data_IF_711629503405
#
_entry.id   IF_711629503405
#
_cell.length_a   1.000
_cell.length_b   1.000
_cell.length_c   1.000
_cell.angle_alpha   90.00
_cell.angle_beta   90.00
_cell.angle_gamma   90.00
#
_symmetry.space_group_name_H-M   'P 1'
#
loop_
_entity.id
_entity.type
_entity.pdbx_description
1 polymer ?
#
# COMPACT_ATOMS: atom_id res chain seq x y z
N UNK A 1 17.22 -28.85 97.51
CA UNK A 1 18.14 -29.56 96.66
C UNK A 1 19.22 -28.43 95.14
N UNK A 2 20.13 -27.87 95.51
CA UNK A 2 20.82 -27.32 95.04
C UNK A 2 19.92 -26.58 93.44
N UNK A 3 20.62 -25.11 93.34
CA UNK A 3 20.96 -24.17 92.64
C UNK A 3 21.76 -24.81 91.57
N UNK A 4 21.56 -23.95 90.34
CA UNK A 4 22.53 -23.86 89.25
C UNK A 4 21.79 -22.75 88.20
N UNK A 5 22.45 -21.47 88.13
CA UNK A 5 21.98 -21.09 87.00
C UNK A 5 22.99 -21.19 85.97
N UNK A 6 22.40 -20.53 84.78
CA UNK A 6 23.41 -20.31 83.68
C UNK A 6 22.32 -19.87 82.87
N UNK A 7 22.97 -18.65 82.36
CA UNK A 7 22.56 -17.49 81.46
C UNK A 7 22.97 -17.85 80.04
N UNK A 8 21.87 -17.93 78.38
CA UNK A 8 22.20 -17.59 77.32
C UNK A 8 20.96 -16.97 76.83
N UNK A 9 21.49 -15.84 76.29
CA UNK A 9 21.65 -15.26 75.01
C UNK A 9 20.02 -15.78 74.40
N UNK A 10 19.47 -14.13 73.79
CA UNK A 10 18.32 -13.86 73.39
C UNK A 10 18.24 -14.23 71.77
N UNK A 11 17.38 -14.69 71.04
CA UNK A 11 17.44 -14.72 69.77
C UNK A 11 15.96 -14.90 69.46
N UNK A 12 15.02 -13.39 69.56
CA UNK A 12 14.00 -13.59 68.45
C UNK A 12 13.97 -13.38 67.02
N UNK A 13 13.72 -15.13 66.42
CA UNK A 13 13.88 -14.97 65.01
C UNK A 13 11.83 -14.15 64.44
N UNK A 14 11.55 -13.31 64.45
CA UNK A 14 10.72 -12.80 64.21
C UNK A 14 10.55 -13.30 62.54
N UNK A 15 9.58 -14.94 62.79
CA UNK A 15 9.12 -14.64 61.26
C UNK A 15 8.77 -13.97 60.48
N UNK A 16 9.34 -13.41 59.31
CA UNK A 16 8.66 -12.73 58.81
C UNK A 16 7.79 -13.27 57.29
N UNK A 17 6.26 -13.31 57.75
CA UNK A 17 5.61 -13.21 56.59
C UNK A 17 5.77 -12.62 55.41
N UNK A 18 5.97 -12.91 54.49
CA UNK A 18 6.23 -12.40 53.15
C UNK A 18 4.69 -11.40 53.10
N UNK A 19 5.04 -9.94 53.04
CA UNK A 19 4.00 -9.29 53.08
C UNK A 19 3.90 -9.42 51.54
N UNK A 20 2.73 -10.21 50.70
CA UNK A 20 2.81 -9.96 49.02
C UNK A 20 2.41 -8.96 48.84
N UNK A 21 3.41 -8.43 48.10
CA UNK A 21 3.75 -6.90 47.43
C UNK A 21 2.68 -7.08 46.49
N UNK A 22 1.24 -6.94 46.55
CA UNK A 22 0.08 -7.07 45.57
C UNK A 22 1.01 -5.62 44.83
N UNK A 23 1.62 -5.92 43.94
CA UNK A 23 1.41 -5.05 42.79
C UNK A 23 0.34 -4.83 42.29
N UNK A 24 -0.63 -3.90 42.52
CA UNK A 24 -1.95 -4.20 41.92
C UNK A 24 -1.47 -3.27 40.23
N UNK A 25 -1.36 -4.14 39.24
CA UNK A 25 -0.83 -4.38 38.06
C UNK A 25 -2.32 -3.25 37.59
N UNK A 26 -2.18 -2.15 37.62
CA UNK A 26 -3.50 -1.14 37.24
C UNK A 26 -3.16 -1.58 35.63
N UNK A 27 -4.50 -2.34 35.42
CA UNK A 27 -4.72 -2.71 34.34
C UNK A 27 -5.22 -1.67 33.18
N UNK A 28 -4.77 -0.65 33.02
CA UNK A 28 -5.36 0.67 32.11
C UNK A 28 -5.28 0.25 30.76
N UNK A 29 -7.06 -0.16 30.73
CA UNK A 29 -7.35 -0.04 29.51
C UNK A 29 -7.20 1.30 29.04
N UNK A 30 -6.20 1.99 28.69
CA UNK A 30 -6.08 3.01 27.73
C UNK A 30 -6.43 2.25 26.66
N UNK A 31 -7.66 2.79 26.09
CA UNK A 31 -8.19 2.81 24.64
C UNK A 31 -6.81 2.90 23.37
N UNK A 32 -6.34 2.45 23.57
CA UNK A 32 -4.79 3.13 23.12
C UNK A 32 -5.17 2.87 21.67
N UNK A 33 -5.77 3.89 20.83
CA UNK A 33 -6.09 4.12 19.64
C UNK A 33 -5.01 3.51 18.81
N UNK A 34 -5.52 2.35 17.90
CA UNK A 34 -4.97 1.97 16.76
C UNK A 34 -5.19 2.15 15.52
N UNK A 35 -4.06 2.69 14.79
CA UNK A 35 -4.18 2.58 13.85
C UNK A 35 -4.57 1.85 12.61
N UNK A 36 -5.67 1.98 11.31
CA UNK A 36 -6.26 1.28 10.79
C UNK A 36 -5.12 1.38 9.54
N UNK A 37 -5.41 0.34 8.30
CA UNK A 37 -4.42 0.08 7.20
C UNK A 37 -4.72 1.61 6.80
N UNK A 38 -3.44 2.10 6.19
CA UNK A 38 -3.15 3.43 5.73
C UNK A 38 -3.12 4.26 6.54
N UNK A 39 -2.95 4.00 7.82
CA UNK A 39 -3.28 5.35 9.07
C UNK A 39 -2.07 5.54 9.29
N UNK A 40 -1.34 6.53 9.44
CA UNK A 40 -0.43 7.29 10.04
C UNK A 40 0.28 6.81 11.30
N UNK A 41 1.39 5.69 11.82
CA UNK A 41 1.15 4.70 13.12
C UNK A 41 2.61 6.02 13.95
N UNK A 42 2.90 6.57 13.53
CA UNK A 42 4.63 7.02 13.83
C UNK A 42 4.44 9.01 13.55
N UNK A 43 4.50 9.46 14.48
CA UNK A 43 5.09 11.14 14.50
C UNK A 43 6.42 11.34 15.49
N UNK A 44 6.62 12.70 15.68
CA UNK A 44 7.84 12.97 16.29
C UNK A 44 7.90 12.62 17.80
N UNK A 45 6.11 13.08 18.64
CA UNK A 45 5.99 12.78 19.74
C UNK A 45 5.30 11.92 20.06
N UNK A 46 4.72 10.83 19.38
CA UNK A 46 3.67 9.87 19.41
C UNK A 46 3.77 9.12 18.74
N UNK A 47 3.63 7.76 19.09
CA UNK A 47 3.37 6.38 18.43
C UNK A 47 2.14 5.86 18.41
N UNK A 48 1.79 5.32 17.71
CA UNK A 48 0.67 4.26 17.88
C UNK A 48 0.65 2.77 17.49
N UNK A 49 0.23 1.93 18.13
CA UNK A 49 -0.24 0.21 17.49
C UNK A 49 -0.85 -0.22 16.40
N UNK A 50 -0.79 0.09 15.43
CA UNK A 50 -1.70 -0.63 14.37
C UNK A 50 -2.72 -1.86 14.96
N UNK A 51 -3.60 -2.05 14.09
CA UNK A 51 -4.42 -3.01 14.16
C UNK A 51 -4.23 -4.36 14.12
N UNK A 52 -4.85 -5.82 15.03
CA UNK A 52 -4.17 -6.86 14.72
C UNK A 52 -3.62 -7.28 13.02
N UNK A 53 -3.15 -8.25 12.79
CA UNK A 53 -2.64 -8.48 11.49
C UNK A 53 -1.80 -6.99 10.49
N UNK A 54 -1.54 -5.89 11.61
CA UNK A 54 -0.42 -4.87 10.49
C UNK A 54 0.56 -4.72 11.43
N UNK A 55 1.63 -3.82 10.73
CA UNK A 55 2.78 -3.17 10.77
C UNK A 55 2.89 -1.87 10.78
N UNK A 56 3.51 -1.09 11.15
CA UNK A 56 4.15 -0.04 11.38
C UNK A 56 5.36 0.06 10.23
N UNK A 57 4.93 0.75 8.93
CA UNK A 57 6.09 0.55 7.67
C UNK A 57 6.79 2.09 7.87
N UNK A 58 7.77 2.09 8.47
CA UNK A 58 8.56 3.78 8.42
C UNK A 58 8.81 4.21 7.16
N UNK A 59 8.50 5.01 6.54
CA UNK A 59 8.25 6.08 5.63
C UNK A 59 9.74 6.98 5.74
N UNK A 60 9.84 7.85 6.91
CA UNK A 60 10.34 8.78 7.23
C UNK A 60 10.92 8.91 8.49
N UNK A 61 11.82 9.18 9.00
CA UNK A 61 12.28 9.57 10.59
C UNK A 61 10.87 10.28 10.89
N UNK A 62 10.28 9.76 11.90
CA UNK A 62 8.83 10.24 12.73
C UNK A 62 7.69 9.73 11.83
N UNK A 63 7.78 8.99 10.89
CA UNK A 63 6.39 9.34 9.68
C UNK A 63 6.48 7.66 9.31
N UNK A 64 5.54 7.02 9.45
CA UNK A 64 4.89 5.73 9.19
C UNK A 64 3.59 4.90 8.92
N UNK A 65 3.48 4.71 8.30
CA UNK A 65 2.06 3.61 7.95
C UNK A 65 1.95 2.59 8.04
N UNK A 66 0.58 2.06 8.70
CA UNK A 66 -0.09 0.88 8.90
C UNK A 66 0.16 0.14 8.06
N UNK A 67 0.61 -1.46 7.62
CA UNK A 67 0.61 -1.87 6.39
C UNK A 67 0.42 -3.53 6.78
N UNK A 68 -0.13 -4.21 6.18
CA UNK A 68 -0.65 -5.23 6.43
C UNK A 68 0.38 -6.63 6.48
N UNK A 69 0.39 -7.57 7.43
CA UNK A 69 1.53 -8.38 7.29
C UNK A 69 1.38 -10.05 6.53
N UNK A 70 0.12 -9.22 6.02
CA UNK A 70 -0.28 -10.58 4.83
C UNK A 70 -1.10 -10.23 4.03
N UNK A 71 -0.67 -9.12 2.93
CA UNK A 71 -1.73 -8.39 2.05
C UNK A 71 -2.44 -9.33 0.92
N UNK A 72 -3.52 -9.42 0.67
CA UNK A 72 -4.19 -10.07 -0.73
C UNK A 72 -4.09 -9.61 -1.84
N UNK A 73 -4.92 -9.89 -3.03
CA UNK A 73 -5.15 -9.39 -4.17
C UNK A 73 -5.17 -8.28 -4.09
N UNK A 74 -4.37 -7.31 -4.70
CA UNK A 74 -4.06 -5.81 -5.25
C UNK A 74 -3.40 -5.05 -4.05
N UNK A 75 -3.72 -5.97 -2.84
CA UNK A 75 -3.04 -5.28 -1.61
C UNK A 75 -1.75 -4.98 -1.62
N UNK A 76 -0.94 -3.72 -1.12
CA UNK A 76 0.80 -3.63 -1.25
C UNK A 76 0.94 -4.74 -0.02
N UNK A 77 2.48 -5.10 -1.28
CA UNK A 77 3.15 -6.08 -0.16
C UNK A 77 4.57 -5.52 -0.36
N UNK A 78 4.96 -5.01 -0.63
CA UNK A 78 6.39 -4.32 -0.69
C UNK A 78 6.88 -2.58 -1.23
N UNK A 79 7.47 -2.14 -1.28
CA UNK A 79 8.28 -0.87 -1.82
C UNK A 79 8.66 -1.24 -3.06
N UNK A 80 9.54 -0.28 -3.44
CA UNK A 80 10.54 -0.47 -4.24
C UNK A 80 10.95 -1.30 -5.09
N UNK A 81 10.99 -2.45 -4.33
CA UNK A 81 11.27 -3.86 -5.03
C UNK A 81 10.24 -5.13 -3.70
N UNK A 82 10.03 -6.21 -4.74
CA UNK A 82 9.52 -6.98 -4.68
C UNK A 82 9.39 -8.41 -3.08
N UNK A 83 11.18 -7.60 -2.66
CA UNK A 83 11.60 -8.49 -1.77
C UNK A 83 12.65 -7.64 -0.60
N UNK A 84 11.85 -6.25 -0.77
CA UNK A 84 13.02 -5.23 -0.15
C UNK A 84 12.71 -5.69 1.33
N UNK A 85 13.22 -4.40 2.29
CA UNK A 85 13.52 -4.49 3.86
C UNK A 85 12.26 -4.62 4.57
N UNK A 86 11.05 -4.25 4.13
CA UNK A 86 9.72 -4.56 4.84
C UNK A 86 9.00 -5.49 3.87
N UNK A 87 9.31 -5.69 2.45
CA UNK A 87 8.75 -6.72 1.63
C UNK A 87 7.74 -7.84 2.52
N UNK A 88 6.89 -8.10 2.30
CA UNK A 88 5.68 -9.36 2.97
C UNK A 88 5.38 -10.28 2.03
N UNK A 89 5.26 -11.81 2.53
CA UNK A 89 4.43 -12.39 1.42
C UNK A 89 2.89 -12.21 1.29
N UNK A 90 2.78 -12.43 -0.02
CA UNK A 90 1.43 -12.55 0.14
C UNK A 90 0.26 -13.74 0.55
N UNK A 91 -0.88 -13.23 1.25
CA UNK A 91 -1.50 -14.07 1.67
C UNK A 91 -1.91 -15.33 1.45
N UNK A 92 -2.36 -15.46 -0.26
CA UNK A 92 -2.70 -17.31 -0.44
C UNK A 92 -1.52 -17.18 -1.65
N UNK A 93 -1.07 -18.71 -1.90
CA UNK A 93 -0.13 -19.21 -2.61
C UNK A 93 -0.33 -18.93 -3.90
N UNK A 94 -1.52 -18.81 -4.41
CA UNK A 94 -1.47 -18.08 -6.01
C UNK A 94 -1.30 -16.72 -5.93
N UNK A 95 -0.99 -15.95 -5.38
CA UNK A 95 -0.89 -14.41 -5.29
C UNK A 95 0.93 -14.62 -5.22
N UNK A 96 1.32 -13.12 -6.01
CA UNK A 96 2.85 -13.07 -5.43
C UNK A 96 3.15 -11.62 -5.75
N UNK A 97 3.74 -11.08 -4.74
CA UNK A 97 4.46 -9.68 -4.97
C UNK A 97 5.30 -9.47 -6.08
N UNK A 98 4.84 -7.99 -6.52
CA UNK A 98 5.32 -7.39 -7.97
C UNK A 98 5.60 -6.43 -7.66
N UNK A 99 6.42 -5.42 -8.57
CA UNK A 99 6.77 -4.53 -8.75
C UNK A 99 5.23 -3.90 -9.51
N UNK A 100 4.65 -3.06 -8.92
CA UNK A 100 3.63 -2.14 -9.83
C UNK A 100 4.42 -1.10 -10.56
N UNK A 101 5.10 0.25 -9.54
CA UNK A 101 6.09 1.21 -9.95
C UNK A 101 7.63 1.26 -9.08
N UNK A 102 8.24 1.93 -9.56
CA UNK A 102 9.40 2.68 -8.99
C UNK A 102 9.56 2.48 -7.56
N UNK A 103 7.97 2.81 -7.24
CA UNK A 103 7.96 3.40 -5.60
C UNK A 103 7.21 1.99 -4.63
N UNK A 104 6.13 1.04 -5.45
CA UNK A 104 5.44 0.59 -4.62
C UNK A 104 5.58 -1.49 -5.39
N UNK A 105 5.24 -1.92 -4.92
CA UNK A 105 4.79 -3.44 -5.08
C UNK A 105 3.36 -4.16 -4.73
N UNK A 106 2.74 -5.32 -5.00
CA UNK A 106 1.34 -5.46 -4.91
C UNK A 106 1.05 -6.74 -5.10
N UNK A 107 0.54 -7.34 -4.58
CA UNK A 107 0.38 -8.77 -4.75
C UNK A 107 -0.89 -9.13 -5.85
N UNK A 108 -0.29 -9.50 -6.84
CA UNK A 108 -1.21 -9.93 -8.29
C UNK A 108 -0.84 -11.94 -8.70
N UNK A 109 -2.22 -11.89 -9.39
CA UNK A 109 -2.23 -13.77 -9.19
C UNK A 109 -1.30 -14.44 -10.21
N UNK A 110 -0.47 -15.61 -9.56
CA UNK A 110 0.38 -16.08 -10.44
C UNK A 110 -0.56 -16.45 -11.48
N UNK A 111 -1.46 -17.09 -12.09
CA UNK A 111 -2.18 -16.96 -13.45
C UNK A 111 -2.61 -16.05 -13.90
N UNK A 112 -2.62 -14.93 -13.74
CA UNK A 112 -2.47 -13.66 -14.30
C UNK A 112 -1.23 -13.93 -15.69
N UNK A 113 -0.15 -14.57 -15.12
CA UNK A 113 1.29 -14.65 -15.40
C UNK A 113 1.08 -15.46 -16.78
N UNK A 114 0.87 -16.84 -16.65
CA UNK A 114 0.34 -17.50 -17.17
C UNK A 114 -0.22 -17.60 -18.90
N UNK A 115 -1.64 -16.46 -18.49
CA UNK A 115 -2.06 -15.94 -19.42
C UNK A 115 -0.98 -14.49 -20.68
N UNK A 116 0.33 -14.12 -19.87
CA UNK A 116 0.61 -12.81 -20.32
C UNK A 116 1.88 -13.23 -20.89
N UNK A 117 1.83 -14.20 -22.16
CA UNK A 117 2.97 -14.41 -23.40
C UNK A 117 1.98 -13.93 -24.67
N UNK A 118 2.87 -13.00 -25.41
CA UNK A 118 2.16 -12.49 -26.75
C UNK A 118 1.43 -13.67 -27.28
N UNK A 119 0.45 -13.59 -27.82
CA UNK A 119 -0.08 -14.44 -28.61
C UNK A 119 0.71 -14.82 -29.83
N UNK A 120 1.51 -15.69 -30.27
CA UNK A 120 2.72 -15.88 -31.18
C UNK A 120 1.58 -16.08 -32.44
N UNK A 121 1.05 -14.68 -32.91
CA UNK A 121 0.01 -14.52 -34.10
C UNK A 121 1.68 -15.13 -35.54
N UNK A 122 1.11 -16.26 -36.39
CA UNK A 122 2.25 -16.83 -37.10
C UNK A 122 2.77 -15.71 -38.21
N UNK A 123 3.88 -15.42 -38.48
CA UNK A 123 4.03 -14.30 -39.94
C UNK A 123 3.53 -14.67 -40.93
N UNK A 124 2.17 -13.66 -41.26
CA UNK A 124 1.75 -13.78 -42.44
C UNK A 124 1.86 -12.39 -42.93
N UNK A 125 2.55 -12.36 -44.56
CA UNK A 125 2.99 -10.92 -44.70
C UNK A 125 2.24 -9.70 -45.05
N UNK A 126 2.96 -8.95 -44.54
CA UNK A 126 2.00 -7.33 -45.42
C UNK A 126 1.07 -7.08 -45.02
N UNK A 127 0.86 -6.72 -43.21
CA UNK A 127 -0.28 -5.91 -42.94
C UNK A 127 0.22 -4.74 -42.25
N UNK A 128 -0.11 -3.36 -42.24
CA UNK A 128 0.23 -2.71 -41.44
C UNK A 128 0.01 -3.04 -39.94
N UNK A 129 1.18 -2.05 -38.79
CA UNK A 129 0.86 -2.74 -37.53
C UNK A 129 -0.18 -2.33 -36.57
N UNK A 130 -0.97 -3.45 -36.58
CA UNK A 130 -2.46 -3.95 -35.86
C UNK A 130 -2.08 -2.96 -34.20
N UNK A 131 -2.20 -1.32 -34.64
CA UNK A 131 -2.38 -0.60 -33.05
C UNK A 131 -3.73 -0.65 -32.17
N UNK A 132 -3.14 -1.19 -31.01
CA UNK A 132 -3.95 -1.11 -29.51
C UNK A 132 -4.94 -0.39 -29.40
N UNK A 133 -6.09 -0.46 -29.03
CA UNK A 133 -7.17 0.49 -28.52
C UNK A 133 -7.52 0.85 -27.40
N UNK A 134 -8.22 2.04 -27.13
CA UNK A 134 -8.40 2.34 -25.80
C UNK A 134 -9.12 0.92 -24.61
N UNK A 135 -7.92 0.96 -23.73
CA UNK A 135 -7.75 0.04 -22.79
C UNK A 135 -7.35 -1.17 -22.77
N UNK A 136 -6.67 -1.39 -24.23
CA UNK A 136 -5.96 -2.59 -24.47
C UNK A 136 -4.56 -2.55 -23.81
N UNK A 137 -3.65 -3.40 -23.82
CA UNK A 137 -2.53 -3.44 -23.21
C UNK A 137 -1.14 -2.97 -24.26
N UNK A 138 -0.62 -2.21 -24.16
CA UNK A 138 0.08 -1.56 -25.13
C UNK A 138 2.18 -2.11 -24.58
N UNK A 139 1.94 -2.30 -23.39
CA UNK A 139 3.19 -3.00 -22.51
C UNK A 139 3.14 -4.44 -21.96
N UNK A 140 3.92 -4.93 -21.99
CA UNK A 140 4.39 -6.69 -21.90
C UNK A 140 5.68 -6.72 -21.29
N UNK A 141 6.09 -7.61 -20.98
CA UNK A 141 7.33 -8.09 -20.24
C UNK A 141 8.76 -8.35 -21.59
N UNK A 142 8.41 -8.57 -22.43
CA UNK A 142 9.00 -8.98 -23.66
C UNK A 142 8.94 -7.78 -25.00
N UNK A 143 7.89 -6.54 -24.70
CA UNK A 143 7.74 -5.59 -25.57
C UNK A 143 6.55 -4.94 -26.01
N UNK A 144 6.60 -3.92 -26.89
CA UNK A 144 5.60 -3.01 -26.60
C UNK A 144 5.12 -2.77 -28.36
N UNK A 145 3.95 -2.54 -27.92
CA UNK A 145 2.73 -2.46 -29.21
C UNK A 145 2.24 -1.16 -29.22
N UNK A 146 2.23 -0.39 -30.32
CA UNK A 146 1.65 1.12 -30.38
C UNK A 146 0.08 1.08 -30.19
N UNK A 147 -0.18 1.92 -29.54
CA UNK A 147 -1.61 2.25 -29.44
C UNK A 147 -1.78 2.75 -30.50
N UNK A 148 -3.16 2.74 -30.63
CA UNK A 148 -4.08 3.47 -32.05
C UNK A 148 -4.22 5.18 -32.06
N UNK A 149 -4.60 5.56 -33.04
CA UNK A 149 -4.20 7.26 -33.04
C UNK A 149 -5.41 8.11 -32.04
N UNK A 150 -4.58 9.07 -31.60
CA UNK A 150 -5.39 9.57 -30.17
C UNK A 150 -5.37 9.30 -28.95
N UNK A 151 -4.21 7.99 -29.10
CA UNK A 151 -3.64 6.98 -27.98
C UNK A 151 -2.54 7.22 -27.17
N UNK A 152 -1.95 6.78 -26.38
CA UNK A 152 -0.79 6.98 -25.41
C UNK A 152 -0.90 5.69 -24.56
N UNK A 153 0.44 5.06 -24.89
CA UNK A 153 0.93 3.94 -23.81
C UNK A 153 1.17 4.75 -22.63
N UNK A 154 0.02 4.24 -21.42
CA UNK A 154 0.60 4.14 -20.02
C UNK A 154 1.20 2.84 -19.37
N UNK A 155 2.22 3.13 -18.94
CA UNK A 155 2.89 1.89 -18.10
C UNK A 155 2.59 2.22 -16.71
N UNK A 156 2.23 1.13 -16.57
CA UNK A 156 1.60 1.08 -14.81
C UNK A 156 2.39 0.28 -14.14
N UNK A 157 3.74 -0.81 -14.89
CA UNK A 157 5.09 -0.87 -14.60
C UNK A 157 5.93 -1.13 -15.55
N UNK A 158 6.94 -2.06 -15.10
CA UNK A 158 8.57 -2.50 -16.07
C UNK A 158 7.74 -3.27 -16.47
N UNK A 159 6.73 -3.97 -16.92
CA UNK A 159 6.59 -5.28 -17.83
C UNK A 159 4.74 -4.82 -18.29
N UNK A 160 4.43 -4.05 -17.67
CA UNK A 160 2.75 -3.84 -18.02
C UNK A 160 2.32 -2.13 -18.85
N UNK A 161 1.36 -2.05 -19.86
CA UNK A 161 0.66 -0.77 -19.95
C UNK A 161 -0.12 -0.92 -20.51
N UNK A 162 -1.20 0.07 -20.64
CA UNK A 162 -2.33 0.36 -20.86
C UNK A 162 -2.42 1.34 -22.18
N UNK A 163 -2.96 1.47 -23.23
CA UNK A 163 -3.82 2.55 -24.14
C UNK A 163 -4.66 3.36 -23.45
N UNK A 164 -4.71 4.47 -23.02
CA UNK A 164 -5.12 5.87 -22.55
C UNK A 164 -5.17 6.70 -23.78
N UNK A 165 -6.56 7.60 -23.14
CA UNK A 165 -6.38 9.08 -24.10
C UNK A 165 -5.48 9.73 -23.78
N UNK A 166 -4.96 10.26 -25.06
CA UNK A 166 -3.83 11.86 -25.36
C UNK A 166 -4.86 12.92 -24.59
N UNK A 167 -5.90 12.88 -25.39
CA UNK A 167 -7.01 14.15 -25.55
C UNK A 167 -8.50 13.58 -24.33
N UNK A 168 -8.91 13.92 -23.56
CA UNK A 168 -10.14 13.54 -23.26
C UNK A 168 -11.27 14.58 -23.24
N UNK A 169 -12.64 14.53 -23.68
CA UNK A 169 -13.85 15.11 -23.63
C UNK A 169 -14.07 15.65 -22.62
N UNK A 170 -14.82 16.68 -22.49
CA UNK A 170 -15.71 17.15 -21.44
C UNK A 170 -16.34 15.95 -20.60
N UNK A 171 -16.21 15.69 -19.55
CA UNK A 171 -17.06 14.49 -18.46
C UNK A 171 -15.67 13.09 -19.18
N UNK A 172 -14.57 13.36 -19.89
CA UNK A 172 -14.20 12.25 -19.73
C UNK A 172 -13.30 11.90 -19.05
N UNK A 173 -12.56 10.35 -18.39
CA UNK A 173 -11.68 10.40 -17.24
C UNK A 173 -10.12 11.15 -18.11
N UNK A 174 -9.83 11.97 -17.43
CA UNK A 174 -8.40 12.50 -17.77
C UNK A 174 -7.18 11.78 -16.75
N UNK A 175 -7.15 11.06 -15.95
CA UNK A 175 -6.37 10.66 -15.26
C UNK A 175 -7.07 9.65 -13.74
N UNK A 176 -5.84 8.83 -13.29
CA UNK A 176 -6.59 8.08 -12.39
C UNK A 176 -5.26 7.47 -11.33
N UNK A 177 -5.46 6.91 -10.46
CA UNK A 177 -4.95 6.48 -9.16
C UNK A 177 -4.00 7.40 -8.25
N UNK A 178 -3.90 8.36 -8.80
CA UNK A 178 -3.07 10.19 -8.22
C UNK A 178 -3.21 10.69 -9.10
N UNK A 179 -3.22 12.31 -9.01
CA UNK A 179 -3.37 13.63 -9.57
C UNK A 179 -2.14 13.95 -10.25
N UNK A 180 -0.67 13.16 -9.53
CA UNK A 180 0.39 13.08 -9.82
C UNK A 180 1.09 11.45 -10.67
N UNK A 181 -0.24 10.86 -10.83
CA UNK A 181 -0.29 9.62 -10.93
C UNK A 181 0.49 8.88 -12.83
N UNK A 182 0.73 7.83 -13.24
CA UNK A 182 1.21 7.18 -14.26
C UNK A 182 0.74 8.19 -15.59
N UNK A 183 -0.05 9.02 -15.06
CA UNK A 183 -0.52 9.30 -17.08
C UNK A 183 -1.78 10.25 -16.48
N UNK A 184 -1.63 11.33 -17.35
CA UNK A 184 -2.68 12.83 -17.66
C UNK A 184 -3.37 12.65 -19.23
N UNK A 185 -4.26 13.01 -19.40
CA UNK A 185 -4.95 13.55 -20.61
C UNK A 185 -5.25 14.86 -20.58
N UNK A 186 -5.04 15.62 -21.83
CA UNK A 186 -5.34 17.19 -21.88
C UNK A 186 -6.92 17.13 -22.45
N UNK A 187 -7.80 18.02 -21.28
CA UNK A 187 -8.62 18.28 -21.01
C UNK A 187 -9.14 19.54 -22.57
N UNK A 188 -10.05 19.78 -23.03
CA UNK A 188 -10.67 20.09 -24.15
C UNK A 188 -10.43 22.13 -23.81
N UNK A 189 -10.19 22.83 -23.99
CA UNK A 189 -10.62 24.39 -23.59
C UNK A 189 -11.48 24.86 -23.16
N UNK A 190 -11.39 25.37 -21.82
CA UNK A 190 -12.26 25.58 -20.74
C UNK A 190 -13.06 24.41 -19.62
N UNK A 191 -11.99 23.15 -19.61
CA UNK A 191 -12.22 22.69 -18.94
C UNK A 191 -10.79 21.67 -18.04
N UNK A 192 -10.74 21.81 -16.74
CA UNK A 192 -9.85 20.99 -15.81
C UNK A 192 -10.17 19.53 -15.83
N UNK A 193 -8.53 19.27 -15.75
CA UNK A 193 -8.54 17.64 -14.93
C UNK A 193 -9.29 17.91 -13.66
N UNK A 194 -10.37 17.22 -13.65
CA UNK A 194 -10.46 17.74 -11.79
C UNK A 194 -10.56 15.80 -10.82
N UNK A 195 -9.96 15.76 -10.05
CA UNK A 195 -9.69 14.16 -8.95
C UNK A 195 -11.21 14.31 -8.59
N UNK A 196 -12.05 13.09 -8.57
CA UNK A 196 -12.63 12.81 -8.32
C UNK A 196 -12.94 11.75 -7.22
N UNK A 197 -12.37 10.80 -7.38
CA UNK A 197 -11.91 9.98 -6.12
C UNK A 197 -9.73 9.63 -6.72
N UNK A 198 -9.29 8.68 -5.64
CA UNK A 198 -8.52 8.12 -6.06
C UNK A 198 -7.69 7.80 -7.31
N UNK A 199 -8.92 6.92 -7.84
CA UNK A 199 -8.91 6.27 -8.90
C UNK A 199 -9.32 6.90 -10.59
N UNK A 200 -9.81 8.22 -9.96
CA UNK A 200 -10.86 8.83 -11.03
C UNK A 200 -10.42 9.94 -11.16
N UNK A 201 -10.33 10.54 -12.20
CA UNK A 201 -10.03 12.13 -12.51
C UNK A 201 -10.63 12.41 -14.11
N UNK A 202 -12.03 13.05 -13.28
CA UNK A 202 -12.39 13.67 -14.99
C UNK A 202 -12.41 15.37 -15.30
N UNK A 203 -12.49 15.35 -16.86
CA UNK A 203 -12.25 16.66 -17.27
C UNK A 203 -13.56 17.15 -17.25
N UNK A 204 -13.89 18.02 -16.10
CA UNK A 204 -14.60 18.88 -15.57
C UNK A 204 -14.89 20.51 -16.19
N UNK A 205 -15.72 21.51 -16.65
CA UNK A 205 -16.07 22.89 -17.14
C UNK A 205 -14.68 23.67 -15.71
N UNK A 206 -14.51 24.52 -16.31
CA UNK A 206 -14.03 25.62 -15.13
C UNK A 206 -14.69 26.08 -14.47
N UNK A 207 -16.07 26.59 -14.87
CA UNK A 207 -17.26 27.02 -13.78
C UNK A 207 -17.44 26.17 -12.77
N UNK A 208 -17.66 24.82 -12.96
CA UNK A 208 -18.02 24.13 -12.45
C UNK A 208 -16.68 23.27 -11.29
N UNK A 209 -15.45 23.37 -12.00
CA UNK A 209 -14.24 23.45 -11.30
C UNK A 209 -13.87 24.46 -10.20
N UNK A 210 -14.38 25.43 -10.73
CA UNK A 210 -13.98 26.74 -9.14
C UNK A 210 -15.01 26.43 -8.23
N UNK A 211 -16.24 26.28 -9.07
CA UNK A 211 -17.14 26.01 -7.60
C UNK A 211 -17.10 25.11 -7.02
N UNK A 212 -16.75 23.91 -7.24
CA UNK A 212 -15.61 23.01 -6.05
C UNK A 212 -14.73 23.61 -5.31
N UNK A 213 -13.93 24.89 -5.47
CA UNK A 213 -13.04 25.04 -5.30
C UNK A 213 -13.18 26.32 -3.47
N UNK A 214 -14.32 26.56 -3.64
CA UNK A 214 -15.31 27.64 -2.80
C UNK A 214 -15.91 27.01 -1.64
#
# INVERSE_FOLDING_TARGET
MKLLVLIAAALLSLAAAPVADASLHLRVHILTEKAGLYQQCEWENKAVKCEAGMFCQMKEKHFGWCMKKSPGLNDQCGGKSTDGPWAVPCSDSNLKCVLISDQYSKCQKKTDREKVKMPNHHKGAGVEEEKVALNERCKFENGTKGCASGLQCVEDSDWTGMCMKKEANVYDQCAGQEIRGLWKAMCPKGALCRESDTFYSQCLPEAVSKAMDA
#
